data_IF_084929164928
#
_entry.id   IF_084929164928
#
_cell.length_a   1.000
_cell.length_b   1.000
_cell.length_c   1.000
_cell.angle_alpha   90.00
_cell.angle_beta   90.00
_cell.angle_gamma   90.00
#
_symmetry.space_group_name_H-M   'P 1'
#
loop_
_entity.id
_entity.type
_entity.pdbx_description
1 polymer ?
#
# COMPACT_ATOMS: atom_id res chain seq x y z
N UNK A 1 1.54 -22.06 8.05
CA UNK A 1 0.81 -21.70 7.38
C UNK A 1 0.50 -20.62 6.07
N UNK A 2 -0.92 -20.26 5.82
CA UNK A 2 -1.18 -19.40 4.76
C UNK A 2 -0.17 -18.79 3.89
N UNK A 3 0.02 -17.55 5.17
CA UNK A 3 1.12 -16.16 4.41
C UNK A 3 2.65 -17.01 4.37
N UNK A 4 3.26 -18.44 5.20
CA UNK A 4 4.14 -19.03 4.68
C UNK A 4 4.18 -19.21 3.32
N UNK A 5 2.95 -20.09 2.62
CA UNK A 5 3.02 -20.21 1.37
C UNK A 5 2.90 -19.16 0.20
N UNK A 6 2.13 -17.97 0.80
CA UNK A 6 2.19 -16.60 0.40
C UNK A 6 3.91 -16.38 -0.30
N UNK A 7 4.45 -16.40 1.05
CA UNK A 7 5.75 -16.23 0.87
C UNK A 7 6.62 -16.99 0.02
N UNK A 8 6.53 -18.81 -0.20
CA UNK A 8 6.97 -19.50 -1.12
C UNK A 8 6.66 -19.08 -2.35
N UNK A 9 6.08 -18.25 -2.93
CA UNK A 9 5.01 -18.16 -4.30
C UNK A 9 4.86 -16.87 -4.74
N UNK A 10 5.20 -16.08 -3.90
CA UNK A 10 5.01 -14.97 -4.19
C UNK A 10 5.91 -14.28 -5.66
N UNK A 11 5.35 -13.29 -6.76
CA UNK A 11 6.65 -12.86 -7.70
C UNK A 11 6.13 -11.47 -7.51
N UNK A 12 7.87 -10.67 -7.45
CA UNK A 12 7.42 -9.16 -7.28
C UNK A 12 7.05 -8.37 -8.17
N UNK A 13 6.23 -7.51 -7.85
CA UNK A 13 6.06 -6.61 -9.32
C UNK A 13 7.32 -5.75 -9.23
N UNK A 14 6.98 -5.20 -10.36
CA UNK A 14 7.90 -3.82 -10.73
C UNK A 14 7.75 -2.59 -9.95
N UNK A 15 8.39 -1.91 -9.46
CA UNK A 15 8.02 -0.72 -8.29
C UNK A 15 6.97 0.02 -9.22
N UNK A 16 6.10 0.33 -9.00
CA UNK A 16 5.14 1.29 -9.94
C UNK A 16 5.79 3.04 -10.16
N UNK A 17 4.92 3.53 -10.97
CA UNK A 17 5.32 5.01 -11.49
C UNK A 17 4.34 6.12 -10.64
N UNK A 18 3.98 5.06 -9.13
CA UNK A 18 3.65 6.05 -8.13
C UNK A 18 4.43 6.12 -6.93
N UNK A 19 4.11 7.31 -6.12
CA UNK A 19 4.93 7.65 -5.17
C UNK A 19 4.88 6.37 -4.14
N UNK A 20 6.10 5.69 -3.47
CA UNK A 20 5.74 4.40 -2.68
C UNK A 20 4.81 5.23 -1.58
N UNK A 21 4.09 4.38 -0.38
CA UNK A 21 3.15 4.66 0.31
C UNK A 21 3.77 5.66 1.56
N UNK A 22 2.95 6.50 2.22
CA UNK A 22 2.48 7.38 3.03
C UNK A 22 1.42 7.32 3.74
N UNK A 23 0.92 6.16 4.24
CA UNK A 23 -0.79 6.11 4.68
C UNK A 23 -0.11 4.97 5.32
N UNK A 24 0.15 5.02 7.18
CA UNK A 24 -0.14 4.71 8.35
C UNK A 24 -1.16 3.61 8.23
N UNK A 25 -2.11 4.14 8.35
CA UNK A 25 -3.39 3.03 8.62
C UNK A 25 -3.64 2.27 7.26
N UNK A 26 -3.33 1.19 7.25
CA UNK A 26 -3.76 0.21 6.62
C UNK A 26 -5.55 -0.13 6.06
N UNK A 27 -5.74 -0.31 7.32
CA UNK A 27 -7.59 -0.01 7.04
C UNK A 27 -8.24 1.32 6.73
N UNK A 28 -7.86 2.13 6.52
CA UNK A 28 -8.22 3.31 5.97
C UNK A 28 -7.92 3.15 4.04
N UNK A 29 -6.65 2.72 3.60
CA UNK A 29 -6.72 2.08 2.16
C UNK A 29 -7.65 1.47 2.15
N UNK A 30 -8.34 0.29 2.61
CA UNK A 30 -9.06 -0.57 2.49
C UNK A 30 -9.80 -0.11 2.72
N UNK A 31 -10.70 0.97 3.33
CA UNK A 31 -12.17 1.87 3.59
C UNK A 31 -12.16 2.77 1.93
N UNK A 32 -10.71 3.38 1.55
CA UNK A 32 -10.79 3.77 0.23
C UNK A 32 -11.65 3.08 -0.79
N UNK A 33 -10.81 1.55 -1.12
CA UNK A 33 -11.16 0.87 -1.55
C UNK A 33 -12.59 0.34 -1.61
N UNK A 34 -13.10 -0.01 -0.51
CA UNK A 34 -14.83 -0.57 -0.45
C UNK A 34 -15.43 1.14 -0.71
N UNK A 35 -14.99 2.37 -0.62
CA UNK A 35 -16.14 3.17 -1.20
C UNK A 35 -15.91 3.23 -2.59
N UNK A 36 -14.79 2.66 -3.13
CA UNK A 36 -14.42 3.34 -4.78
C UNK A 36 -15.36 2.07 -5.33
N UNK A 37 -15.55 1.09 -4.69
CA UNK A 37 -16.12 0.03 -5.29
C UNK A 37 -17.84 0.10 -5.73
N UNK A 38 -18.46 1.00 -4.35
CA UNK A 38 -19.78 1.25 -4.76
C UNK A 38 -19.99 2.07 -6.04
N UNK A 39 -19.03 3.58 -5.90
CA UNK A 39 -18.53 4.35 -6.82
C UNK A 39 -17.50 4.58 -7.09
N UNK A 40 -17.48 5.33 -8.25
CA UNK A 40 -16.24 6.44 -8.52
C UNK A 40 -16.52 7.56 -7.88
N UNK A 41 -15.33 8.15 -7.53
CA UNK A 41 -15.18 9.33 -6.14
C UNK A 41 -14.40 10.13 -6.72
N UNK A 42 -14.62 11.80 -6.68
CA UNK A 42 -13.15 12.86 -6.79
C UNK A 42 -12.90 12.62 -5.48
N UNK A 43 -11.32 13.03 -4.84
CA UNK A 43 -10.47 13.28 -3.93
C UNK A 43 -11.14 14.04 -3.09
N UNK A 44 -12.05 14.94 -3.03
CA UNK A 44 -12.70 16.24 -2.31
C UNK A 44 -14.08 15.58 -1.46
N UNK A 45 -14.46 14.62 -2.53
CA UNK A 45 -15.63 13.69 -1.68
C UNK A 45 -15.29 12.65 -0.66
N UNK A 46 -13.89 11.97 -0.83
CA UNK A 46 -13.54 11.16 -0.11
C UNK A 46 -13.10 11.69 0.83
N UNK A 47 -12.34 12.73 0.54
CA UNK A 47 -12.08 13.80 1.83
C UNK A 47 -12.97 14.23 2.77
N UNK A 48 -14.53 14.34 2.51
CA UNK A 48 -15.90 14.67 2.73
C UNK A 48 -16.44 13.72 3.49
N UNK A 49 -16.70 12.41 2.58
CA UNK A 49 -17.00 10.79 3.58
C UNK A 49 -16.15 10.86 4.76
N UNK A 50 -14.72 10.69 4.68
CA UNK A 50 -14.12 10.33 5.73
C UNK A 50 -13.54 11.35 6.97
N UNK A 51 -13.46 12.68 6.84
CA UNK A 51 -13.25 13.48 7.09
C UNK A 51 -11.66 14.00 7.14
N UNK A 52 -11.11 13.58 6.26
CA UNK A 52 -9.59 13.46 5.62
C UNK A 52 -9.52 14.92 5.23
N UNK A 53 -8.18 15.44 5.82
CA UNK A 53 -7.54 16.92 4.74
C UNK A 53 -7.22 16.10 3.61
N UNK A 54 -7.42 17.27 2.63
CA UNK A 54 -6.88 16.54 1.00
C UNK A 54 -5.44 16.60 1.26
N UNK A 55 -4.59 16.37 1.97
CA UNK A 55 -3.80 15.86 1.93
C UNK A 55 -3.35 14.39 2.31
N UNK A 56 -4.24 14.31 3.47
CA UNK A 56 -4.35 12.47 3.58
C UNK A 56 -5.04 12.12 2.81
N UNK A 57 -6.25 12.35 1.88
CA UNK A 57 -6.87 11.31 1.09
C UNK A 57 -5.98 11.47 -0.34
N UNK A 58 -4.87 12.52 -0.89
CA UNK A 58 -3.98 11.98 -1.64
C UNK A 58 -2.87 10.87 -1.24
N UNK A 59 -2.39 11.31 0.22
CA UNK A 59 -1.74 9.78 0.10
C UNK A 59 -2.20 7.96 0.20
N UNK A 60 -3.43 8.25 0.74
CA UNK A 60 -4.37 6.83 0.87
C UNK A 60 -4.88 6.52 -0.26
N UNK A 61 -5.18 7.80 -1.59
CA UNK A 61 -5.33 7.12 -2.97
C UNK A 61 -4.17 6.70 -3.35
N UNK A 62 -3.01 7.40 -3.08
CA UNK A 62 -1.75 6.79 -3.86
C UNK A 62 -1.36 5.58 -3.08
N UNK A 63 -1.39 5.44 -2.35
CA UNK A 63 -1.16 3.75 -1.83
C UNK A 63 -2.13 2.98 -2.17
N UNK A 64 -3.62 3.12 -2.66
CA UNK A 64 -3.94 2.49 -3.11
C UNK A 64 -3.44 2.13 -4.95
N UNK A 65 -3.39 3.04 -5.23
CA UNK A 65 -2.66 3.23 -6.82
C UNK A 65 -1.17 2.73 -6.70
N UNK A 66 -0.61 2.24 -6.06
CA UNK A 66 0.62 1.94 -5.54
C UNK A 66 0.54 0.32 -5.44
N UNK A 67 -0.61 0.12 -4.82
CA UNK A 67 -0.74 -1.66 -4.88
C UNK A 67 -1.67 -2.09 -5.78
N UNK A 68 -1.40 -1.25 -6.95
CA UNK A 68 -2.90 -1.54 -8.23
C UNK A 68 -4.44 -1.46 -7.84
N UNK A 69 -4.54 -1.51 -7.02
CA UNK A 69 -5.96 -1.70 -6.49
C UNK A 69 -7.61 0.30 -7.26
N UNK A 70 -6.50 0.79 -7.44
CA UNK A 70 -7.10 2.02 -7.99
C UNK A 70 -5.95 3.02 -9.16
N UNK A 71 -6.71 3.54 -10.01
CA UNK A 71 -6.45 4.13 -11.33
C UNK A 71 -6.85 5.45 -10.86
N UNK A 72 -6.18 6.41 -11.38
CA UNK A 72 -6.33 7.82 -11.48
C UNK A 72 -6.45 8.34 -13.02
N UNK A 73 -7.64 8.89 -12.99
CA UNK A 73 -7.57 9.76 -14.45
C UNK A 73 -8.01 11.73 -14.28
N UNK A 74 -7.63 12.16 -14.98
CA UNK A 74 -7.46 13.55 -15.13
C UNK A 74 -7.95 13.85 -16.49
N UNK A 75 -9.34 14.95 -16.00
CA UNK A 75 -10.09 15.40 -17.31
C UNK A 75 -9.21 16.40 -18.05
N UNK A 76 -10.06 17.04 -18.95
CA UNK A 76 -9.48 18.52 -19.45
C UNK A 76 -9.41 20.10 -18.57
N UNK A 77 -10.26 19.51 -17.74
CA UNK A 77 -10.22 20.70 -16.62
C UNK A 77 -9.40 20.36 -15.02
N UNK A 78 -8.67 19.20 -15.75
CA UNK A 78 -7.71 18.65 -14.45
C UNK A 78 -8.69 18.40 -13.36
N UNK A 79 -9.27 18.11 -13.33
CA UNK A 79 -10.39 17.12 -12.07
C UNK A 79 -9.39 16.15 -12.30
N UNK A 80 -9.21 15.64 -10.92
CA UNK A 80 -8.61 14.32 -10.81
C UNK A 80 -10.09 13.23 -10.17
N UNK A 81 -10.15 12.42 -10.95
CA UNK A 81 -11.29 11.64 -10.44
C UNK A 81 -10.68 9.86 -9.87
N UNK A 82 -10.92 8.69 -9.49
CA UNK A 82 -10.44 7.73 -8.97
C UNK A 82 -11.30 6.43 -9.18
N UNK A 83 -10.84 5.44 -9.55
CA UNK A 83 -11.74 4.14 -9.82
C UNK A 83 -11.07 3.00 -9.64
N UNK A 84 -11.61 2.25 -8.76
CA UNK A 84 -10.96 0.45 -9.13
C UNK A 84 -10.19 0.16 -10.52
N UNK A 85 -9.57 -0.24 -10.05
CA UNK A 85 -9.01 -1.36 -11.35
C UNK A 85 -9.33 -2.60 -11.48
N UNK A 86 -9.64 -3.43 -12.44
CA UNK A 86 -9.86 -4.62 -12.30
C UNK A 86 -9.28 -5.48 -11.36
N UNK A 87 -7.95 -5.75 -11.17
CA UNK A 87 -7.54 -6.15 -9.58
C UNK A 87 -8.28 -5.78 -8.18
N UNK A 88 -8.48 -4.32 -8.48
CA UNK A 88 -9.14 -3.79 -7.14
C UNK A 88 -10.83 -4.25 -7.23
N UNK A 89 -11.13 -4.56 -7.76
CA UNK A 89 -12.57 -4.87 -8.42
C UNK A 89 -12.84 -6.24 -8.35
N UNK A 90 -12.07 -7.06 -8.19
CA UNK A 90 -11.67 -8.63 -8.33
C UNK A 90 -11.93 -9.02 -6.73
N UNK A 91 -10.96 -8.17 -6.02
CA UNK A 91 -10.04 -8.26 -4.90
C UNK A 91 -11.58 -7.96 -3.73
N UNK A 92 -11.61 -6.47 -3.37
CA UNK A 92 -13.23 -5.98 -2.60
C UNK A 92 -14.45 -6.50 -3.29
N UNK A 93 -14.99 -7.55 -4.40
CA UNK A 93 -15.68 -8.70 -4.25
C UNK A 93 -15.67 -9.95 -3.63
N UNK A 94 -14.54 -9.99 -3.11
CA UNK A 94 -14.67 -11.28 -2.22
C UNK A 94 -14.68 -11.32 -0.85
N UNK A 95 -14.84 -12.89 -0.56
CA UNK A 95 -15.95 -12.98 0.78
C UNK A 95 -14.63 -12.34 1.73
N UNK A 96 -14.58 -11.72 2.80
CA UNK A 96 -14.04 -11.49 3.90
C UNK A 96 -12.15 -11.73 3.70
N UNK A 97 -12.47 -13.51 4.71
CA UNK A 97 -11.21 -13.71 5.01
C UNK A 97 -10.38 -14.11 3.64
N UNK A 98 -10.87 -14.37 2.09
CA UNK A 98 -10.30 -14.73 1.42
C UNK A 98 -9.87 -13.51 0.64
N UNK A 99 -10.18 -11.98 0.90
CA UNK A 99 -9.94 -10.53 0.64
C UNK A 99 -8.49 -10.58 1.58
N UNK A 100 -8.50 -10.57 2.51
CA UNK A 100 -7.86 -10.86 3.55
C UNK A 100 -6.68 -10.68 3.46
N UNK A 101 -6.64 -12.74 3.13
CA UNK A 101 -5.52 -13.48 2.15
C UNK A 101 -4.50 -12.50 0.48
N UNK A 102 -5.42 -12.51 0.17
CA UNK A 102 -5.30 -11.47 -0.95
C UNK A 102 -4.58 -10.32 -0.89
N UNK A 103 -4.92 -9.33 0.13
CA UNK A 103 -4.62 -7.90 0.47
C UNK A 103 -3.18 -8.38 1.07
N UNK A 104 -2.83 -9.29 1.58
CA UNK A 104 -1.37 -9.63 2.23
C UNK A 104 -0.69 -10.29 0.95
N UNK A 105 -0.82 -10.94 0.00
CA UNK A 105 -0.58 -11.55 -0.68
C UNK A 105 0.07 -10.47 -1.86
N UNK A 106 -0.92 -9.56 -1.92
CA UNK A 106 -0.74 -7.92 -3.29
C UNK A 106 0.41 -7.43 -2.17
N UNK A 107 0.64 -6.94 -0.96
CA UNK A 107 1.18 -6.14 -0.11
C UNK A 107 2.91 -7.08 -0.15
N UNK A 108 2.96 -8.32 0.01
CA UNK A 108 3.96 -8.90 -0.11
C UNK A 108 4.54 -9.38 -1.61
N UNK A 109 3.99 -9.19 -2.53
CA UNK A 109 4.28 -8.82 -3.80
C UNK A 109 4.99 -7.66 -4.22
N UNK A 110 5.62 -6.80 -3.42
CA UNK A 110 6.20 -5.93 -2.93
C UNK A 110 7.81 -6.39 -2.30
N UNK A 111 8.69 -5.31 -3.11
CA UNK A 111 9.99 -6.18 -2.20
C UNK A 111 10.50 -5.64 -1.01
N UNK A 112 9.97 -4.44 -0.83
CA UNK A 112 10.21 -3.87 0.40
C UNK A 112 9.56 -4.10 1.88
N UNK A 113 8.44 -4.30 1.18
CA UNK A 113 7.42 -5.02 2.12
C UNK A 113 7.85 -6.77 2.61
N UNK A 114 7.62 -7.36 1.30
CA UNK A 114 8.76 -9.22 1.37
C UNK A 114 9.53 -8.99 2.40
N UNK A 115 10.64 -8.13 1.93
CA UNK A 115 12.03 -8.21 2.85
C UNK A 115 11.86 -8.18 4.46
N UNK A 116 11.10 -6.98 4.48
CA UNK A 116 10.86 -5.75 6.09
C UNK A 116 9.66 -7.63 6.71
N UNK A 117 8.79 -8.30 6.40
CA UNK A 117 7.97 -8.82 6.63
C UNK A 117 9.26 -10.83 6.95
N UNK A 118 9.91 -10.60 6.04
CA UNK A 118 10.96 -11.90 6.39
C UNK A 118 12.06 -11.76 7.24
N UNK A 119 12.41 -9.98 7.78
CA UNK A 119 13.04 -9.98 8.57
C UNK A 119 11.86 -10.21 9.78
N UNK A 120 11.02 -9.83 9.85
CA UNK A 120 10.30 -10.23 11.26
C UNK A 120 10.17 -11.38 11.55
N UNK A 121 9.93 -12.13 10.87
CA UNK A 121 9.98 -13.66 10.73
C UNK A 121 11.31 -14.63 11.00
N UNK A 122 12.09 -13.81 10.62
CA UNK A 122 13.46 -14.45 10.66
C UNK A 122 13.77 -14.36 12.23
N UNK A 123 13.19 -12.84 12.72
CA UNK A 123 14.45 -12.49 13.71
C UNK A 123 13.18 -12.15 14.97
N UNK A 124 11.80 -13.28 15.07
CA UNK A 124 11.10 -12.94 15.44
C UNK A 124 10.62 -11.31 16.11
N UNK A 125 11.24 -10.40 16.12
CA UNK A 125 11.19 -8.74 15.95
C UNK A 125 10.90 -7.98 14.55
N UNK A 126 10.04 -6.72 15.02
CA UNK A 126 10.03 -6.04 13.96
C UNK A 126 11.93 -5.46 13.64
N UNK A 127 12.07 -5.24 11.92
CA UNK A 127 13.11 -4.43 11.54
C UNK A 127 13.30 -3.08 12.51
N UNK A 128 14.18 -2.56 12.51
CA UNK A 128 14.70 -1.22 13.11
C UNK A 128 14.09 -0.49 12.04
N UNK A 129 13.99 0.98 12.15
CA UNK A 129 13.71 1.96 11.13
C UNK A 129 14.96 1.91 10.11
N UNK A 130 16.23 2.04 10.63
CA UNK A 130 17.48 2.13 10.43
C UNK A 130 17.32 0.84 8.97
N UNK A 131 17.06 -0.57 9.44
CA UNK A 131 17.19 -1.30 8.46
C UNK A 131 15.97 -1.72 7.58
N UNK A 132 14.84 -1.40 7.90
CA UNK A 132 13.74 -0.57 7.05
C UNK A 132 14.31 0.32 5.98
N UNK A 133 14.80 1.51 6.20
CA UNK A 133 14.91 2.43 5.45
C UNK A 133 16.46 1.89 4.46
N UNK A 134 17.05 0.94 4.85
CA UNK A 134 18.40 -0.06 3.98
C UNK A 134 17.71 -1.21 3.05
N UNK A 135 16.56 -1.55 3.85
CA UNK A 135 15.65 -2.14 2.82
C UNK A 135 14.94 -1.43 1.41
N UNK A 136 14.33 -0.17 1.82
CA UNK A 136 13.98 0.75 1.13
C UNK A 136 15.02 1.40 0.06
N UNK A 137 16.14 1.13 0.60
CA UNK A 137 17.31 1.66 -0.53
C UNK A 137 17.57 0.88 -1.91
N UNK A 138 17.38 -0.20 -0.75
CA UNK A 138 18.39 -1.25 -1.60
C UNK A 138 17.20 -2.40 -2.80
N UNK A 139 16.05 -1.92 -2.41
CA UNK A 139 15.31 -2.34 -3.40
C UNK A 139 14.33 -1.83 -4.38
N UNK A 140 15.49 -0.55 -4.95
CA UNK A 140 14.60 0.12 -5.89
C UNK A 140 13.90 1.17 -6.16
N UNK A 141 13.10 1.42 -4.66
CA UNK A 141 12.70 2.46 -4.67
C UNK A 141 13.04 4.15 -4.95
N UNK A 142 12.18 4.77 -5.49
CA UNK A 142 12.53 5.61 -6.43
C UNK A 142 11.59 7.15 -6.29
N UNK A 143 11.26 8.31 -6.30
CA UNK A 143 10.56 9.34 -6.39
C UNK A 143 10.13 9.21 -7.77
N UNK A 144 9.07 9.00 -8.34
CA UNK A 144 8.75 8.93 -9.50
C UNK A 144 8.82 10.40 -10.32
N UNK A 145 8.49 11.31 -10.10
CA UNK A 145 9.29 12.65 -10.58
C UNK A 145 10.32 12.72 -11.24
N UNK A 146 11.16 12.36 -9.78
CA UNK A 146 13.10 12.65 -10.30
C UNK A 146 13.26 11.65 -10.48
N UNK A 147 13.13 10.36 -10.19
CA UNK A 147 13.32 8.77 -10.45
C UNK A 147 14.64 8.89 -10.02
N UNK A 148 15.02 9.49 -8.66
CA UNK A 148 16.21 9.49 -7.93
C UNK A 148 15.97 8.92 -6.37
N UNK A 149 16.16 8.14 -5.33
CA UNK A 149 16.15 7.74 -4.31
C UNK A 149 15.40 8.84 -3.53
N UNK A 150 14.06 8.53 -2.63
CA UNK A 150 13.83 9.76 -2.11
C UNK A 150 14.63 10.18 -1.11
N UNK A 151 15.02 12.02 -0.24
CA UNK A 151 15.57 11.90 0.98
C UNK A 151 15.71 11.02 2.33
N UNK A 152 16.78 11.02 2.87
CA UNK A 152 16.96 10.19 3.76
C UNK A 152 15.26 10.34 4.96
N UNK A 153 15.07 12.02 5.08
CA UNK A 153 13.73 11.91 5.96
C UNK A 153 12.61 11.59 5.90
N UNK A 154 12.28 11.76 4.10
CA UNK A 154 11.21 10.71 3.16
C UNK A 154 11.53 9.44 3.66
N UNK A 155 12.44 8.78 3.11
CA UNK A 155 12.31 7.55 3.41
C UNK A 155 12.48 6.98 5.01
N UNK A 156 12.49 7.73 6.38
CA UNK A 156 12.06 7.20 7.20
C UNK A 156 10.56 7.30 7.72
N UNK A 157 10.38 8.77 6.97
CA UNK A 157 8.41 8.60 7.59
C UNK A 157 7.62 7.30 6.80
N UNK A 158 8.45 6.92 5.39
CA UNK A 158 8.02 5.70 4.85
C UNK A 158 8.35 4.51 5.35
N UNK A 159 9.46 4.23 5.92
CA UNK A 159 9.41 3.27 6.99
C UNK A 159 8.43 3.18 8.14
N UNK A 160 7.93 4.53 8.62
CA UNK A 160 6.72 4.04 9.57
C UNK A 160 6.01 3.63 9.05
N UNK A 161 5.01 3.70 7.74
CA UNK A 161 4.40 2.74 6.69
C UNK A 161 4.62 1.61 6.39
N UNK A 162 5.34 0.91 6.50
CA UNK A 162 6.48 -0.24 5.93
C UNK A 162 5.83 -0.85 7.31
N UNK A 163 6.31 -0.67 8.35
CA UNK A 163 6.03 -1.30 9.84
C UNK A 163 4.66 -1.30 10.28
N UNK A 164 3.88 -0.25 9.92
CA UNK A 164 2.46 -0.28 10.34
C UNK A 164 1.71 -1.46 9.36
N UNK A 165 2.08 -1.72 8.05
CA UNK A 165 1.83 -2.31 7.30
C UNK A 165 1.68 -4.07 7.30
N UNK A 166 3.40 -3.73 7.88
CA UNK A 166 3.22 -5.46 8.78
C UNK A 166 2.92 -5.47 10.12
N UNK A 167 2.56 -5.12 11.03
CA UNK A 167 1.72 -4.76 12.17
C UNK A 167 0.07 -4.85 11.62
N UNK A 168 -0.28 -4.43 10.77
CA UNK A 168 -1.35 -5.00 10.19
C UNK A 168 -1.43 -6.55 9.60
N UNK A 169 -0.03 -6.54 8.58
CA UNK A 169 -0.37 -8.20 8.34
C UNK A 169 0.01 -8.83 9.97
N UNK A 170 0.31 -9.44 10.59
CA UNK A 170 0.68 -9.88 12.12
C UNK A 170 -0.93 -10.00 12.47
N UNK A 171 -1.41 -8.51 12.67
CA UNK A 171 -2.55 -8.55 13.26
C UNK A 171 -3.82 -9.46 12.72
N UNK A 172 -3.97 -9.43 11.47
CA UNK A 172 -4.98 -10.22 10.57
C UNK A 172 -5.15 -11.58 10.60
N UNK A 173 -2.93 -11.97 10.49
CA UNK A 173 -2.83 -13.53 10.57
C UNK A 173 -3.36 -14.03 12.02
N UNK A 174 -3.58 -13.07 13.00
CA UNK A 174 -3.34 -13.37 14.39
C UNK A 174 -4.90 -13.75 15.09
N UNK A 175 -6.03 -13.08 14.28
CA UNK A 175 -7.43 -13.02 14.30
C UNK A 175 -7.74 -14.58 13.33
#
# INVERSE_FOLDING_TARGET
GDVKMIMDIVQFNREPLVPFPQADSFERVINICELLYINDMEKDSITDEYSFDTRQSSYYLDAARYLGFVERSIDEDGHRSYCLTKLGYELFSMPYKQRQLKLIERILSFKVFYLAYKAYCDNEEMPSKEEIITIILQSGVVDPKTKLPYSKSTNKRRAGTVTSWINWIISTINN
#
